data_IF_350800023230
#
_entry.id   IF_350800023230
#
_cell.length_a   1.000
_cell.length_b   1.000
_cell.length_c   1.000
_cell.angle_alpha   90.00
_cell.angle_beta   90.00
_cell.angle_gamma   90.00
#
_symmetry.space_group_name_H-M   'P 1'
#
loop_
_entity.id
_entity.type
_entity.pdbx_description
1 polymer ?
#
# COMPACT_ATOMS: atom_id res chain seq x y z
N UNK A 1 14.35 9.49 -14.85
CA UNK A 1 14.44 8.22 -14.39
C UNK A 1 13.56 7.27 -14.58
N UNK A 2 13.69 6.17 -15.18
CA UNK A 2 12.94 5.07 -15.47
C UNK A 2 12.02 4.75 -13.86
N UNK A 3 10.82 4.92 -14.37
CA UNK A 3 9.49 4.36 -13.09
C UNK A 3 10.10 3.04 -12.86
N UNK A 4 9.64 2.48 -11.68
CA UNK A 4 9.70 1.12 -11.47
C UNK A 4 8.42 0.62 -10.91
N UNK A 5 7.82 -0.64 -11.46
CA UNK A 5 6.47 -0.97 -11.09
C UNK A 5 6.43 -1.80 -9.79
N UNK A 6 5.49 -1.83 -9.07
CA UNK A 6 5.23 -2.96 -8.06
C UNK A 6 4.91 -4.04 -8.65
N UNK A 7 5.47 -5.03 -8.14
CA UNK A 7 4.80 -6.18 -8.12
C UNK A 7 3.17 -7.01 -8.09
N UNK A 8 2.90 -6.32 -7.29
CA UNK A 8 1.48 -6.27 -7.08
C UNK A 8 0.32 -5.52 -7.38
N UNK A 9 -0.48 -5.46 -8.12
CA UNK A 9 -1.81 -5.21 -8.11
C UNK A 9 -2.49 -4.32 -6.78
N UNK A 10 -2.51 -3.19 -6.51
CA UNK A 10 -2.84 -2.79 -5.19
C UNK A 10 -3.50 -1.18 -4.90
N UNK A 11 -4.90 -1.25 -4.12
CA UNK A 11 -5.57 0.10 -3.90
C UNK A 11 -4.51 1.25 -3.69
N UNK A 12 -5.07 2.46 -4.46
CA UNK A 12 -3.90 3.39 -4.13
C UNK A 12 -2.69 3.34 -4.96
N UNK A 13 -1.91 2.89 -5.55
CA UNK A 13 -0.92 2.48 -5.94
C UNK A 13 -0.47 3.98 -6.54
N UNK A 14 0.69 4.45 -5.72
CA UNK A 14 0.71 6.29 -6.02
C UNK A 14 1.66 6.01 -7.20
N UNK A 15 2.38 5.29 -8.31
CA UNK A 15 2.97 5.49 -9.47
C UNK A 15 2.65 6.46 -10.30
N UNK A 16 1.34 6.95 -10.30
CA UNK A 16 1.31 8.49 -11.17
C UNK A 16 1.92 9.57 -10.43
N UNK A 17 1.71 9.85 -8.74
CA UNK A 17 2.26 10.58 -8.12
C UNK A 17 3.40 10.51 -7.95
N UNK A 18 4.30 9.92 -8.38
CA UNK A 18 6.00 9.43 -7.74
C UNK A 18 6.56 10.77 -8.01
N UNK A 19 6.46 11.88 -8.73
CA UNK A 19 7.02 12.65 -9.54
C UNK A 19 6.64 13.95 -8.30
N UNK A 20 5.65 13.64 -7.90
CA UNK A 20 5.34 14.83 -6.88
C UNK A 20 5.61 14.60 -5.62
N UNK A 21 5.30 13.45 -5.18
CA UNK A 21 5.67 12.65 -4.03
C UNK A 21 7.18 13.03 -3.68
N UNK A 22 8.13 12.79 -4.71
CA UNK A 22 9.41 13.32 -4.33
C UNK A 22 10.01 14.18 -4.91
N UNK A 23 9.23 15.58 -5.01
CA UNK A 23 9.50 16.72 -5.31
C UNK A 23 9.39 17.07 -3.72
N UNK A 24 8.46 17.15 -2.77
CA UNK A 24 8.16 17.26 -1.42
C UNK A 24 8.82 15.98 -0.37
N UNK A 25 9.39 15.14 -0.87
CA UNK A 25 10.07 13.91 -0.01
C UNK A 25 11.01 14.12 0.46
N UNK A 26 12.00 15.03 1.31
CA UNK A 26 13.41 14.79 1.45
C UNK A 26 14.47 14.19 1.41
N UNK A 27 15.74 14.20 1.21
CA UNK A 27 16.66 13.56 1.22
C UNK A 27 16.80 12.93 2.94
N UNK A 28 17.14 11.64 3.71
CA UNK A 28 17.64 11.32 4.74
C UNK A 28 18.10 9.80 4.36
N UNK A 29 18.59 9.53 5.67
CA UNK A 29 19.02 8.41 6.18
C UNK A 29 18.20 6.88 6.02
N UNK A 30 16.79 7.16 6.06
CA UNK A 30 15.97 6.13 6.25
C UNK A 30 14.48 6.48 6.26
N UNK A 31 13.65 5.93 5.20
CA UNK A 31 12.66 5.95 4.61
C UNK A 31 11.95 5.14 5.61
N UNK A 32 10.55 6.03 6.39
CA UNK A 32 9.83 5.02 6.92
C UNK A 32 8.01 4.97 5.79
N UNK A 33 8.03 3.89 5.79
CA UNK A 33 6.48 3.75 5.23
C UNK A 33 5.54 2.95 6.16
N UNK A 34 4.71 3.62 6.90
CA UNK A 34 3.66 2.83 8.42
C UNK A 34 2.71 2.38 7.41
N UNK A 35 2.46 2.97 6.27
CA UNK A 35 1.14 2.05 4.88
C UNK A 35 1.70 1.80 3.79
N UNK A 36 2.83 1.11 3.44
CA UNK A 36 3.65 0.62 2.72
C UNK A 36 3.03 -0.18 1.38
N UNK A 37 1.57 -0.36 1.62
CA UNK A 37 0.80 -1.26 0.76
C UNK A 37 2.10 -2.33 -0.26
N UNK A 38 1.68 -1.87 -1.63
CA UNK A 38 2.51 -2.65 -3.06
C UNK A 38 4.07 -1.71 -3.03
N UNK A 39 4.30 -0.70 -2.07
CA UNK A 39 5.87 -0.04 -2.29
C UNK A 39 6.23 0.97 -2.92
N UNK A 40 5.26 1.39 -3.74
CA UNK A 40 5.43 2.08 -5.09
C UNK A 40 6.85 3.50 -4.79
N UNK A 41 6.54 3.97 -3.49
CA UNK A 41 7.84 4.91 -3.28
C UNK A 41 8.92 4.37 -3.01
N UNK A 42 9.07 3.32 -1.89
CA UNK A 42 10.14 2.67 -1.82
C UNK A 42 10.75 2.28 -3.19
N UNK A 43 10.18 1.80 -3.99
CA UNK A 43 10.67 1.15 -5.25
C UNK A 43 11.07 2.33 -6.19
N UNK A 44 10.98 3.85 -5.94
CA UNK A 44 11.82 4.66 -6.83
C UNK A 44 11.90 5.56 -5.83
N UNK A 45 12.67 5.50 -5.22
CA UNK A 45 13.35 6.38 -4.31
C UNK A 45 14.46 5.53 -3.77
N UNK A 46 16.03 6.61 -3.50
CA UNK A 46 16.73 6.32 -2.90
C UNK A 46 17.19 6.60 -1.57
N UNK A 47 17.00 5.66 -0.42
CA UNK A 47 17.24 6.15 0.76
C UNK A 47 18.53 4.78 1.23
N UNK A 48 19.45 4.97 2.22
CA UNK A 48 20.43 4.32 2.88
C UNK A 48 19.81 2.73 3.16
N UNK A 49 18.32 3.09 4.00
CA UNK A 49 17.71 1.89 4.99
C UNK A 49 16.12 2.56 4.73
N UNK A 50 15.13 1.07 4.64
CA UNK A 50 13.77 1.36 5.01
C UNK A 50 13.48 0.88 6.12
N UNK A 51 12.23 1.38 6.59
CA UNK A 51 11.12 0.72 7.15
C UNK A 51 9.82 0.64 6.59
N UNK A 52 9.29 -0.56 6.15
CA UNK A 52 8.13 -0.68 5.75
C UNK A 52 7.09 -1.39 6.66
N UNK A 53 6.22 -0.68 7.13
CA UNK A 53 4.88 -1.52 7.73
C UNK A 53 3.38 -1.45 6.69
N UNK A 54 2.82 -2.49 7.14
CA UNK A 54 1.62 -2.50 6.84
C UNK A 54 1.02 -3.26 7.84
N UNK A 55 -0.25 -3.29 8.08
CA UNK A 55 -1.04 -4.47 8.92
C UNK A 55 -1.60 -5.63 8.41
N UNK A 56 -1.45 -5.60 7.09
CA UNK A 56 -1.71 -7.01 6.64
C UNK A 56 -0.10 -8.23 6.39
N UNK A 57 -0.89 -8.85 7.48
CA UNK A 57 0.06 -10.10 8.21
C UNK A 57 0.66 -10.88 6.63
N UNK A 58 -0.53 -11.07 5.71
CA UNK A 58 0.34 -11.90 4.00
C UNK A 58 0.96 -10.81 3.49
N UNK A 59 0.94 -9.54 3.50
CA UNK A 59 1.70 -8.85 2.12
C UNK A 59 2.82 -8.70 3.09
N UNK A 60 3.55 -8.58 4.38
CA UNK A 60 4.86 -8.25 5.24
C UNK A 60 5.28 -9.73 5.11
N UNK A 61 4.35 -10.95 5.26
CA UNK A 61 4.83 -12.19 4.61
C UNK A 61 5.86 -12.08 3.53
N UNK A 62 4.99 -12.13 2.71
CA UNK A 62 5.19 -12.13 1.22
C UNK A 62 6.28 -11.61 0.94
N UNK A 63 6.63 -10.02 1.48
CA UNK A 63 7.61 -9.53 1.51
C UNK A 63 8.96 -9.95 2.09
N UNK A 64 9.20 -10.61 3.39
CA UNK A 64 10.40 -11.25 3.73
C UNK A 64 10.66 -12.35 2.82
N UNK A 65 9.52 -13.00 2.42
CA UNK A 65 9.78 -14.29 1.54
C UNK A 65 10.36 -14.00 0.44
N UNK A 66 10.17 -12.83 -0.29
CA UNK A 66 10.76 -12.72 -1.34
C UNK A 66 11.92 -11.84 -1.26
N UNK A 67 12.59 -11.03 -0.33
CA UNK A 67 13.58 -10.55 -0.09
C UNK A 67 14.77 -11.93 0.25
N UNK A 68 13.95 -12.94 1.24
CA UNK A 68 14.91 -14.23 1.62
C UNK A 68 15.20 -15.00 0.81
N UNK A 69 14.08 -15.50 -0.28
CA UNK A 69 13.74 -16.90 -0.99
C UNK A 69 13.76 -16.43 -2.39
N UNK A 70 14.08 -15.37 -2.99
CA UNK A 70 13.33 -14.54 -4.57
C UNK A 70 13.80 -15.87 -5.68
N UNK A 71 14.35 -16.60 -5.79
CA UNK A 71 14.56 -17.54 -7.02
C UNK A 71 13.40 -18.62 -6.77
N UNK A 72 13.46 -18.88 -5.81
CA UNK A 72 12.83 -20.28 -5.48
C UNK A 72 11.25 -19.74 -5.63
N UNK A 73 10.86 -18.76 -4.74
CA UNK A 73 9.45 -17.80 -5.07
C UNK A 73 9.08 -17.63 -6.16
N UNK A 74 9.68 -17.18 -7.21
CA UNK A 74 9.63 -17.08 -8.40
C UNK A 74 9.40 -17.89 -9.55
N UNK A 75 10.30 -19.16 -9.14
CA UNK A 75 9.93 -20.27 -9.94
C UNK A 75 9.02 -20.98 -9.17
N UNK A 76 8.48 -21.14 -8.13
CA UNK A 76 7.00 -21.61 -7.42
C UNK A 76 6.06 -20.62 -7.92
N UNK A 77 6.23 -19.72 -7.66
CA UNK A 77 4.79 -18.39 -8.26
C UNK A 77 4.68 -19.05 -9.71
N UNK A 78 5.60 -19.45 -10.59
CA UNK A 78 5.36 -19.05 -11.91
C UNK A 78 4.71 -20.41 -12.35
N UNK A 79 4.56 -21.33 -11.09
CA UNK A 79 3.99 -22.54 -12.32
C UNK A 79 2.71 -22.28 -11.99
N UNK A 80 1.81 -21.14 -11.31
CA UNK A 80 0.66 -20.76 -11.28
C UNK A 80 0.20 -20.16 -12.47
N UNK A 81 1.04 -19.85 -12.55
CA UNK A 81 0.73 -18.53 -14.15
C UNK A 81 0.96 -19.18 -15.41
N UNK A 82 -0.29 -20.29 -15.88
CA UNK A 82 -0.47 -20.92 -16.80
C UNK A 82 -1.83 -20.91 -17.23
N UNK A 83 -2.02 -21.33 -18.02
CA UNK A 83 -3.69 -20.82 -18.82
C UNK A 83 -4.16 -21.75 -17.85
N UNK A 84 -4.05 -23.08 -17.73
CA UNK A 84 -4.81 -24.26 -16.79
C UNK A 84 -5.18 -23.85 -15.45
N UNK A 85 -4.40 -22.84 -14.96
CA UNK A 85 -4.85 -22.61 -13.62
C UNK A 85 -5.42 -20.69 -13.82
N UNK A 86 -5.91 -20.48 -15.28
CA UNK A 86 -6.93 -18.99 -15.04
C UNK A 86 -8.40 -19.58 -15.46
N UNK A 87 -8.76 -20.86 -14.87
CA UNK A 87 -9.71 -21.41 -14.57
C UNK A 87 -11.02 -20.97 -13.19
N UNK A 88 -11.88 -20.41 -13.53
CA UNK A 88 -12.73 -20.24 -12.12
C UNK A 88 -12.79 -20.88 -11.13
N UNK A 89 -13.41 -22.64 -11.49
CA UNK A 89 -13.04 -23.75 -10.12
C UNK A 89 -11.43 -23.84 -9.32
N UNK A 90 -10.54 -23.47 -10.41
CA UNK A 90 -9.50 -23.91 -9.83
C UNK A 90 -8.87 -22.42 -8.84
N UNK A 91 -9.07 -20.96 -9.65
CA UNK A 91 -8.98 -20.09 -8.86
C UNK A 91 -9.69 -19.71 -7.03
N UNK A 92 -10.83 -20.53 -7.26
CA UNK A 92 -11.36 -20.70 -6.11
C UNK A 92 -11.14 -22.00 -5.16
N UNK A 93 -10.18 -22.95 -6.12
CA UNK A 93 -9.95 -24.27 -4.97
C UNK A 93 -8.40 -23.41 -4.58
N UNK A 94 -7.37 -22.49 -4.86
CA UNK A 94 -6.51 -21.82 -4.27
C UNK A 94 -6.92 -20.72 -3.32
N UNK A 95 -8.17 -20.55 -3.43
CA UNK A 95 -8.48 -19.38 -2.69
C UNK A 95 -8.78 -20.23 -1.27
N UNK A 96 -9.25 -21.55 -1.49
CA UNK A 96 -10.30 -21.95 -0.22
C UNK A 96 -8.57 -22.42 0.54
N UNK A 97 -7.16 -23.37 -0.63
CA UNK A 97 -6.42 -23.56 -0.04
C UNK A 97 -5.56 -22.18 0.83
N UNK A 98 -5.25 -21.46 0.73
CA UNK A 98 -4.81 -19.93 1.44
C UNK A 98 -5.52 -19.83 2.17
N UNK A 99 -7.18 -20.04 2.57
CA UNK A 99 -7.76 -19.56 3.58
C UNK A 99 -7.56 -20.51 4.54
N UNK A 100 -7.14 -21.96 4.51
CA UNK A 100 -7.12 -22.63 5.35
C UNK A 100 -5.44 -23.26 5.67
N UNK A 101 -4.35 -22.35 4.74
CA UNK A 101 -2.79 -23.03 4.45
C UNK A 101 -2.34 -22.22 5.85
N UNK A 102 -1.48 -22.97 6.54
CA UNK A 102 -1.27 -22.28 7.58
C UNK A 102 0.63 -22.66 7.40
N UNK A 103 1.12 -22.84 6.45
CA UNK A 103 2.45 -22.85 6.08
C UNK A 103 2.63 -21.44 4.91
N UNK A 104 3.60 -20.44 5.83
CA UNK A 104 3.80 -19.34 5.25
C UNK A 104 4.56 -18.45 3.53
N UNK A 105 4.98 -20.02 3.20
CA UNK A 105 5.74 -19.54 1.92
C UNK A 105 4.44 -20.17 0.98
N UNK A 106 3.66 -21.44 1.02
CA UNK A 106 3.08 -21.89 0.29
C UNK A 106 1.58 -20.22 0.29
N UNK A 107 1.36 -19.85 1.62
CA UNK A 107 0.39 -18.80 1.63
C UNK A 107 1.36 -17.38 0.68
N UNK A 108 2.31 -17.18 0.77
CA UNK A 108 2.84 -16.10 -0.14
C UNK A 108 2.77 -16.17 -2.12
N UNK A 109 2.74 -17.55 -2.13
CA UNK A 109 2.59 -18.28 -3.34
C UNK A 109 1.24 -18.12 -3.82
N UNK A 110 0.98 -18.37 -3.24
CA UNK A 110 -0.92 -18.55 -3.65
C UNK A 110 -1.97 -17.13 -3.43
N UNK A 111 -0.89 -15.96 -2.65
CA UNK A 111 -1.13 -14.45 -2.39
C UNK A 111 -0.59 -13.86 -3.68
N UNK A 112 0.12 -14.05 -4.06
CA UNK A 112 0.39 -13.13 -5.44
C UNK A 112 -0.58 -14.08 -6.58
N UNK A 113 -0.81 -15.09 -6.97
CA UNK A 113 -1.03 -15.71 -7.42
C UNK A 113 -3.07 -15.32 -7.38
N UNK A 114 -3.39 -14.93 -5.89
CA UNK A 114 -5.05 -14.36 -5.96
C UNK A 114 -4.96 -12.80 -6.51
N UNK A 115 -3.93 -12.51 -6.35
CA UNK A 115 -3.69 -10.65 -6.31
C UNK A 115 -3.92 -10.36 -8.05
N UNK A 116 -3.34 -11.32 -8.68
CA UNK A 116 -3.29 -11.22 -10.14
C UNK A 116 -4.16 -12.10 -11.05
N UNK A 117 -5.00 -12.93 -10.53
CA UNK A 117 -6.16 -13.44 -11.02
C UNK A 117 -7.47 -12.84 -10.35
N UNK A 118 -7.75 -12.42 -8.93
CA UNK A 118 -8.98 -11.85 -8.50
C UNK A 118 -9.52 -10.77 -9.04
N UNK A 119 -10.79 -10.35 -8.77
CA UNK A 119 -11.32 -8.33 -9.22
C UNK A 119 -10.21 -7.59 -8.80
N UNK A 120 -9.92 -7.25 -10.06
CA UNK A 120 -9.55 -5.77 -9.97
C UNK A 120 -8.21 -5.86 -9.12
N UNK A 121 -7.25 -6.96 -8.23
CA UNK A 121 -6.61 -6.94 -7.58
C UNK A 121 -6.85 -6.76 -6.42
N UNK A 122 -7.94 -6.25 -6.08
CA UNK A 122 -8.44 -6.29 -4.31
C UNK A 122 -7.60 -7.12 -3.47
N UNK A 123 -7.53 -6.93 -2.23
CA UNK A 123 -7.14 -7.33 -1.10
C UNK A 123 -7.94 -7.13 -0.09
N UNK A 124 -8.77 -8.45 -0.02
CA UNK A 124 -10.07 -8.09 1.14
C UNK A 124 -10.35 -9.06 2.05
N UNK A 125 -10.53 -9.28 3.24
CA UNK A 125 -10.88 -10.19 3.91
C UNK A 125 -12.15 -10.13 4.54
N UNK A 126 -12.99 -11.12 5.13
CA UNK A 126 -14.26 -10.97 5.74
C UNK A 126 -13.48 -10.84 6.99
N UNK A 127 -14.94 -10.92 8.51
CA UNK A 127 -14.26 -10.71 9.61
C UNK A 127 -13.98 -12.10 10.59
N UNK A 128 -14.11 -13.16 9.59
CA UNK A 128 -13.05 -14.40 9.79
C UNK A 128 -11.33 -14.22 9.52
N UNK A 129 -11.04 -13.79 9.08
CA UNK A 129 -9.79 -13.16 8.32
C UNK A 129 -9.30 -13.88 6.97
N UNK A 130 -10.72 -14.43 6.03
CA UNK A 130 -10.79 -15.22 4.89
C UNK A 130 -10.47 -14.15 3.83
N UNK A 131 -9.86 -14.54 2.73
CA UNK A 131 -9.85 -13.75 1.39
C UNK A 131 -11.25 -14.23 0.83
N UNK A 132 -11.65 -12.85 0.41
CA UNK A 132 -13.20 -12.94 -0.59
C UNK A 132 -13.08 -12.52 -1.49
N UNK A 133 -12.65 -12.36 -1.76
CA UNK A 133 -12.28 -11.53 -3.32
C UNK A 133 -12.97 -12.49 -4.83
N UNK A 134 -13.24 -12.58 -5.70
CA UNK A 134 -13.84 -13.14 -6.25
C UNK A 134 -13.34 -12.73 -7.58
N UNK A 135 -13.10 -14.13 -8.85
CA UNK A 135 -12.37 -14.28 -9.80
C UNK A 135 -12.45 -12.88 -11.12
N UNK A 136 -11.47 -12.74 -10.95
CA UNK A 136 -11.12 -11.70 -12.20
C UNK A 136 -11.54 -11.66 -13.63
N UNK A 137 -11.31 -13.01 -14.14
CA UNK A 137 -11.71 -13.51 -15.78
C UNK A 137 -10.97 -12.02 -16.61
N UNK A 138 -9.39 -12.60 -16.23
CA UNK A 138 -8.52 -11.44 -17.20
C UNK A 138 -8.08 -12.80 -18.02
N UNK A 139 -7.84 -12.40 -19.54
CA UNK A 139 -7.91 -13.09 -20.78
C UNK A 139 -6.29 -13.82 -20.76
N UNK A 140 -5.07 -12.84 -19.79
CA UNK A 140 -3.64 -13.72 -19.70
C UNK A 140 -3.30 -12.70 -18.41
N UNK A 141 -3.40 -13.21 -17.21
CA UNK A 141 -3.03 -12.90 -15.93
C UNK A 141 -1.59 -12.49 -16.04
N UNK A 142 -0.74 -11.41 -15.98
CA UNK A 142 1.22 -10.92 -16.39
C UNK A 142 1.55 -11.38 -15.03
N UNK A 143 2.30 -12.18 -14.85
CA UNK A 143 3.56 -12.70 -14.16
C UNK A 143 4.26 -11.85 -14.02
N UNK A 144 4.85 -10.94 -12.65
CA UNK A 144 5.54 -9.48 -12.88
C UNK A 144 6.89 -10.38 -12.25
N UNK A 145 7.95 -11.41 -12.94
CA UNK A 145 9.30 -11.81 -12.49
C UNK A 145 9.99 -10.45 -12.63
N UNK A 146 10.26 -9.58 -13.40
CA UNK A 146 11.46 -8.89 -13.39
C UNK A 146 11.12 -7.68 -11.78
N UNK A 147 9.70 -7.07 -11.89
CA UNK A 147 9.21 -6.31 -10.77
C UNK A 147 9.66 -7.62 -9.49
N UNK A 148 9.70 -8.68 -9.60
CA UNK A 148 9.76 -9.01 -8.28
C UNK A 148 11.67 -9.37 -8.33
N UNK A 149 11.86 -9.45 -8.71
CA UNK A 149 13.80 -9.35 -8.51
C UNK A 149 13.93 -7.99 -8.17
N UNK A 150 13.61 -7.07 -9.14
CA UNK A 150 13.81 -5.72 -8.57
C UNK A 150 13.47 -5.21 -7.20
N UNK A 151 12.45 -5.82 -7.04
CA UNK A 151 11.34 -5.47 -5.23
C UNK A 151 12.48 -6.14 -4.75
N UNK A 152 13.24 -7.53 -5.14
CA UNK A 152 14.19 -8.09 -3.74
C UNK A 152 15.32 -7.85 -3.60
N UNK A 153 16.15 -7.09 -4.77
CA UNK A 153 17.30 -6.66 -4.81
C UNK A 153 16.99 -5.08 -4.15
N UNK A 154 15.80 -4.31 -3.98
CA UNK A 154 15.69 -2.83 -3.00
C UNK A 154 15.91 -3.41 -1.66
N UNK A 155 14.98 -4.79 -1.44
CA UNK A 155 14.11 -5.23 -0.23
C UNK A 155 15.63 -5.71 0.68
N UNK A 156 17.30 -5.72 0.50
CA UNK A 156 18.20 -5.79 0.97
C UNK A 156 18.71 -4.76 1.91
N UNK A 157 17.58 -3.75 1.41
CA UNK A 157 17.90 -2.45 2.49
C UNK A 157 16.49 -1.65 2.96
N UNK A 158 15.93 -3.33 3.10
CA UNK A 158 14.88 -2.79 3.32
C UNK A 158 14.18 -3.79 4.99
N UNK A 159 13.60 -3.17 6.15
CA UNK A 159 13.20 -3.85 7.08
C UNK A 159 11.71 -4.09 7.43
N UNK A 160 11.07 -5.17 6.69
CA UNK A 160 9.47 -5.03 7.14
C UNK A 160 9.16 -5.46 8.27
N UNK A 161 7.82 -4.94 8.60
CA UNK A 161 7.35 -5.32 9.83
C UNK A 161 5.90 -5.49 9.89
N UNK A 162 5.09 -6.17 10.29
CA UNK A 162 3.83 -6.43 10.45
C UNK A 162 3.27 -5.53 11.46
N UNK A 163 3.06 -3.79 11.70
CA UNK A 163 2.13 -3.31 12.94
C UNK A 163 1.55 -2.28 12.25
N UNK A 164 0.64 -1.68 13.25
CA UNK A 164 -0.03 -0.19 12.71
C UNK A 164 1.23 0.80 12.90
N UNK A 165 0.24 1.68 12.07
CA UNK A 165 0.90 2.52 11.65
C UNK A 165 1.43 3.95 13.17
N UNK A 166 0.73 4.03 14.78
CA UNK A 166 0.69 4.24 15.59
C UNK A 166 1.89 3.85 16.11
N UNK A 167 2.48 2.60 16.32
CA UNK A 167 3.47 1.64 16.91
C UNK A 167 4.93 2.10 16.15
N UNK A 168 4.53 1.70 14.62
CA UNK A 168 5.27 2.38 13.50
C UNK A 168 5.94 3.75 14.16
N UNK A 169 5.29 4.20 14.35
CA UNK A 169 5.34 5.74 14.18
C UNK A 169 6.34 6.11 15.78
N UNK A 170 5.65 5.66 16.40
CA UNK A 170 6.18 5.76 17.98
C UNK A 170 7.79 5.28 18.10
N UNK A 171 7.71 4.45 17.24
CA UNK A 171 9.61 3.97 16.70
C UNK A 171 10.51 5.00 15.82
N UNK A 172 9.64 6.27 15.42
CA UNK A 172 10.97 6.95 15.12
C UNK A 172 11.54 7.57 15.18
N UNK A 173 13.03 7.33 14.92
CA UNK A 173 14.24 8.35 15.23
C UNK A 173 14.59 9.66 14.25
N UNK A 174 15.36 10.63 15.28
CA UNK A 174 15.94 11.41 14.05
C UNK A 174 16.45 11.48 13.09
N UNK A 175 16.54 11.96 12.25
CA UNK A 175 17.27 11.85 11.19
C UNK A 175 16.53 10.79 10.04
N UNK A 176 15.13 10.47 10.56
CA UNK A 176 14.61 9.47 9.43
C UNK A 176 13.32 10.52 8.89
N UNK A 177 12.53 10.45 7.68
CA UNK A 177 12.08 10.84 6.72
C UNK A 177 10.82 9.74 6.42
N UNK A 178 9.28 10.09 6.80
CA UNK A 178 8.28 9.01 6.96
C UNK A 178 7.39 9.99 5.93
N UNK A 179 6.71 8.63 5.10
CA UNK A 179 6.12 8.69 4.04
C UNK A 179 4.45 7.94 4.73
N UNK A 180 3.73 8.81 4.81
CA UNK A 180 1.93 8.26 5.27
C UNK A 180 1.64 7.95 3.95
N UNK A 181 0.55 6.84 3.52
CA UNK A 181 -0.63 6.72 2.86
C UNK A 181 -1.58 5.83 3.40
N UNK A 182 -2.13 6.30 3.85
CA UNK A 182 -3.18 5.94 4.41
C UNK A 182 -4.72 5.37 3.91
N UNK A 183 -5.33 4.22 4.55
CA UNK A 183 -6.52 4.27 3.31
C UNK A 183 -7.47 5.40 3.33
N UNK A 184 -8.13 6.39 2.10
CA UNK A 184 -8.13 7.14 1.83
C UNK A 184 -9.44 7.49 2.64
N UNK A 185 -9.82 8.87 2.99
CA UNK A 185 -11.13 9.52 3.48
C UNK A 185 -12.32 9.24 2.78
N UNK A 186 -13.26 8.95 3.29
CA UNK A 186 -14.31 8.85 2.59
C UNK A 186 -14.88 10.16 1.78
N UNK A 187 -15.28 9.81 0.57
CA UNK A 187 -15.74 11.23 -0.15
C UNK A 187 -16.70 11.73 0.30
N UNK A 188 -17.64 11.16 0.99
CA UNK A 188 -18.48 12.04 1.61
C UNK A 188 -19.71 11.37 3.34
N UNK A 189 -19.69 12.35 3.68
CA UNK A 189 -20.47 11.91 5.00
C UNK A 189 -21.26 10.55 5.21
N UNK A 190 -22.12 10.55 3.97
CA UNK A 190 -22.91 9.80 3.65
C UNK A 190 -22.40 8.35 2.78
N UNK A 191 -21.45 8.32 2.63
CA UNK A 191 -20.39 7.00 2.29
C UNK A 191 -20.11 6.53 3.68
N UNK A 192 -19.94 7.12 4.17
CA UNK A 192 -20.09 6.53 5.39
C UNK A 192 -20.78 5.32 6.24
N UNK A 193 -22.18 6.14 5.97
CA UNK A 193 -23.37 5.18 6.27
C UNK A 193 -23.50 3.68 5.80
N UNK A 194 -22.87 3.66 4.91
CA UNK A 194 -22.96 2.22 4.48
C UNK A 194 -21.70 1.33 4.38
N UNK A 195 -20.68 1.86 5.24
CA UNK A 195 -19.61 0.64 5.77
C UNK A 195 -19.45 0.87 6.90
N UNK A 196 -20.21 0.15 7.93
CA UNK A 196 -20.26 -0.94 8.92
C UNK A 196 -18.74 -1.84 8.53
N UNK A 197 -17.51 -1.51 8.56
CA UNK A 197 -16.95 -2.22 8.66
C UNK A 197 -16.45 -1.94 9.72
N UNK A 198 -15.86 -2.88 10.97
CA UNK A 198 -15.60 -3.05 11.90
C UNK A 198 -13.40 -2.80 12.18
N UNK A 199 -13.10 -3.04 10.96
CA UNK A 199 -11.84 -3.02 10.67
C UNK A 199 -11.24 -1.22 9.50
N UNK A 200 -11.99 -0.89 9.36
CA UNK A 200 -11.60 0.29 8.46
C UNK A 200 -10.78 1.40 9.40
N UNK A 201 -10.00 1.95 8.54
CA UNK A 201 -9.12 2.81 8.92
C UNK A 201 -9.73 4.38 9.63
N UNK A 202 -10.68 4.31 10.68
CA UNK A 202 -11.58 5.43 11.00
C UNK A 202 -11.52 6.94 10.61
N UNK A 203 -12.02 8.31 10.83
CA UNK A 203 -11.89 8.80 11.47
C UNK A 203 -11.27 9.77 12.27
N UNK A 204 -11.46 8.68 13.54
CA UNK A 204 -10.46 9.33 14.79
C UNK A 204 -8.89 8.48 14.25
N UNK A 205 -8.62 7.62 13.40
CA UNK A 205 -7.59 7.36 12.91
C UNK A 205 -6.60 8.10 11.90
N UNK A 206 -7.60 8.62 11.47
CA UNK A 206 -7.39 9.79 10.39
C UNK A 206 -6.78 11.13 10.95
N UNK A 207 -7.79 11.43 12.03
CA UNK A 207 -7.50 12.56 12.67
C UNK A 207 -5.80 12.15 13.52
N UNK A 208 -5.76 11.32 13.94
CA UNK A 208 -4.77 10.19 14.79
C UNK A 208 -3.20 10.53 14.38
N UNK A 209 -3.41 10.39 13.07
CA UNK A 209 -2.07 10.20 12.04
C UNK A 209 -1.31 12.02 11.95
N UNK A 210 -2.72 12.75 11.77
CA UNK A 210 -2.23 13.85 11.66
C UNK A 210 -1.91 14.47 12.83
N UNK A 211 -2.10 14.06 14.18
CA UNK A 211 -1.63 14.45 15.02
C UNK A 211 -0.16 13.85 15.61
N UNK A 212 0.15 12.62 15.28
CA UNK A 212 1.18 11.86 15.14
C UNK A 212 2.49 12.61 14.35
N UNK A 213 2.15 13.17 13.40
CA UNK A 213 3.05 13.93 12.20
C UNK A 213 3.37 15.18 12.99
N UNK A 214 2.27 16.33 13.41
CA UNK A 214 2.62 17.28 13.83
C UNK A 214 3.89 16.90 15.20
N UNK A 215 3.62 15.76 16.20
CA UNK A 215 4.25 16.09 16.99
C UNK A 215 5.64 15.45 16.48
N UNK A 216 5.83 14.53 15.89
CA UNK A 216 7.15 14.28 15.17
C UNK A 216 7.90 15.35 14.64
N UNK A 217 7.09 16.22 13.64
CA UNK A 217 7.94 17.10 13.10
C UNK A 217 7.75 18.10 14.04
N UNK A 218 7.27 18.46 15.08
CA UNK A 218 7.71 19.34 16.33
C UNK A 218 8.84 18.98 17.30
N UNK A 219 8.78 17.90 17.85
CA UNK A 219 9.27 17.50 19.02
C UNK A 219 10.48 16.40 18.57
N UNK A 220 10.37 15.69 17.21
CA UNK A 220 11.18 14.95 16.94
C UNK A 220 12.33 15.19 15.48
N UNK A 221 11.92 16.99 14.93
CA UNK A 221 12.47 17.47 13.90
C UNK A 221 12.54 16.40 12.58
N UNK A 222 11.53 15.58 12.89
CA UNK A 222 11.43 15.10 11.58
C UNK A 222 10.25 15.24 10.20
N UNK A 223 10.69 14.86 9.25
CA UNK A 223 10.00 15.62 7.94
C UNK A 223 8.75 14.07 7.80
N UNK A 224 7.56 14.40 7.87
CA UNK A 224 6.34 13.67 7.77
C UNK A 224 5.76 14.29 6.19
N UNK A 225 5.48 13.45 5.22
CA UNK A 225 5.27 13.83 4.17
C UNK A 225 3.40 13.20 4.35
N UNK A 226 2.22 13.32 3.84
CA UNK A 226 1.08 12.71 4.23
C UNK A 226 0.22 12.66 2.98
N UNK A 227 -0.03 11.79 2.09
CA UNK A 227 -0.78 11.51 0.93
C UNK A 227 -2.04 11.34 1.28
N UNK A 228 -3.37 12.08 0.86
CA UNK A 228 -5.00 11.66 0.99
C UNK A 228 -5.27 12.51 -0.21
N UNK A 229 -6.75 12.29 -0.22
CA UNK A 229 -8.11 13.40 -0.76
C UNK A 229 -7.86 14.51 -0.61
N UNK A 230 -8.08 15.22 -1.64
CA UNK A 230 -8.40 16.94 -1.07
C UNK A 230 -9.33 17.47 -0.87
N UNK A 231 -10.07 17.01 0.09
CA UNK A 231 -11.44 17.66 0.70
C UNK A 231 -11.20 18.47 2.05
N UNK A 232 -12.70 18.87 2.68
CA UNK A 232 -12.66 20.14 3.81
C UNK A 232 -11.91 19.37 4.64
N UNK A 233 -12.40 18.30 5.15
CA UNK A 233 -12.14 16.97 6.24
C UNK A 233 -10.35 17.31 6.71
N UNK A 234 -9.97 16.24 5.20
CA UNK A 234 -8.40 16.49 5.26
C UNK A 234 -7.56 17.89 4.95
N UNK A 235 -8.14 18.63 5.13
CA UNK A 235 -7.19 20.39 5.09
C UNK A 235 -7.76 20.81 6.76
N UNK A 236 -8.49 20.14 6.93
CA UNK A 236 -8.77 20.40 8.74
C UNK A 236 -7.72 19.75 9.53
N UNK A 237 -7.67 18.50 9.37
CA UNK A 237 -6.73 17.70 9.44
C UNK A 237 -5.24 17.91 9.97
N UNK A 238 -5.11 18.61 8.24
CA UNK A 238 -3.38 18.71 8.53
C UNK A 238 -3.28 20.43 8.41
N UNK A 239 -4.14 20.95 8.90
CA UNK A 239 -4.22 22.40 8.85
C UNK A 239 -2.60 22.89 9.56
N UNK A 240 -1.43 22.14 10.38
CA UNK A 240 -0.81 22.32 10.61
C UNK A 240 0.42 22.46 9.53
N UNK A 241 0.39 21.87 8.44
CA UNK A 241 1.22 21.48 7.57
C UNK A 241 1.60 22.35 6.12
N UNK A 242 2.62 22.15 5.81
CA UNK A 242 2.95 22.57 4.20
C UNK A 242 1.47 21.71 3.36
N UNK A 243 0.35 22.49 2.66
CA UNK A 243 -0.30 22.05 1.92
C UNK A 243 0.06 22.16 0.74
N UNK A 244 0.18 20.96 -0.14
CA UNK A 244 0.02 21.10 -1.93
C UNK A 244 -0.79 20.10 -2.61
N UNK A 245 -1.48 20.76 -3.14
CA UNK A 245 -3.15 19.81 -4.38
C UNK A 245 -2.41 20.07 -5.34
N UNK A 246 -2.71 18.22 -5.76
CA UNK A 246 -2.31 17.85 -7.06
C UNK A 246 -3.13 17.42 -7.70
N UNK A 247 -3.16 18.09 -8.91
CA UNK A 247 -4.82 18.20 -9.83
C UNK A 247 -4.72 16.42 -10.47
N UNK A 248 -5.00 15.09 -9.92
CA UNK A 248 -5.35 14.17 -10.72
C UNK A 248 -6.19 13.85 -11.67
N UNK A 249 -6.11 13.27 -12.83
CA UNK A 249 -7.58 12.69 -13.63
C UNK A 249 -7.92 11.14 -13.02
N UNK A 250 -8.37 10.91 -12.30
CA UNK A 250 -8.79 9.77 -11.68
C UNK A 250 -10.05 9.66 -12.73
N UNK A 251 -9.89 8.64 -12.92
CA UNK A 251 -11.45 7.85 -13.44
C UNK A 251 -11.74 6.43 -12.44
N UNK A 252 -12.79 6.70 -11.88
CA UNK A 252 -13.00 5.99 -10.76
C UNK A 252 -14.75 6.16 -10.77
N UNK A 253 -15.80 5.68 -11.98
CA UNK A 253 -16.68 5.26 -11.67
C UNK A 253 -17.26 4.08 -12.50
N UNK A 254 -18.29 3.58 -12.38
CA UNK A 254 -19.04 2.63 -13.22
C UNK A 254 -19.46 3.00 -14.12
N UNK A 255 -20.12 4.33 -14.25
CA UNK A 255 -21.20 4.68 -15.06
C UNK A 255 -20.80 6.31 -15.82
N UNK A 256 -21.07 6.63 -16.57
CA UNK A 256 -20.79 7.90 -17.42
C UNK A 256 -21.26 9.03 -17.37
N UNK A 257 -21.97 9.17 -16.26
CA UNK A 257 -22.69 10.16 -15.39
C UNK A 257 -22.49 11.35 -14.67
N UNK A 258 -21.28 10.37 -13.26
CA UNK A 258 -20.91 11.25 -12.29
C UNK A 258 -19.28 11.31 -12.15
N UNK A 259 -18.66 11.63 -13.16
CA UNK A 259 -17.39 12.07 -12.33
C UNK A 259 -17.05 13.34 -11.97
N UNK A 260 -16.81 12.39 -10.61
CA UNK A 260 -16.42 13.57 -9.43
C UNK A 260 -14.77 13.63 -9.33
N UNK A 261 -13.93 14.45 -10.12
CA UNK A 261 -12.79 14.40 -10.14
C UNK A 261 -12.19 15.15 -8.34
N UNK A 262 -11.48 14.07 -7.88
CA UNK A 262 -11.22 14.58 -6.71
C UNK A 262 -9.74 14.53 -6.72
N UNK A 263 -8.95 15.84 -6.29
CA UNK A 263 -7.64 15.77 -5.96
C UNK A 263 -7.11 15.04 -5.08
N UNK A 264 -6.19 15.09 -5.28
CA UNK A 264 -4.68 14.59 -4.29
C UNK A 264 -4.06 15.58 -3.61
N UNK A 265 -4.50 15.63 -2.29
CA UNK A 265 -3.38 16.51 -1.18
C UNK A 265 -2.60 16.04 -0.79
N UNK A 266 -0.91 16.69 -0.65
CA UNK A 266 0.10 15.89 0.08
C UNK A 266 0.15 17.18 1.04
N UNK A 267 0.25 16.87 2.56
CA UNK A 267 0.41 17.37 3.60
C UNK A 267 1.96 17.25 4.03
N UNK A 268 2.84 18.05 4.01
CA UNK A 268 4.15 18.13 4.27
C UNK A 268 4.75 19.08 5.98
N UNK A 269 4.75 18.29 6.81
CA UNK A 269 5.13 18.21 8.44
C UNK A 269 6.71 18.37 8.07
N UNK A 270 7.30 19.77 8.44
CA UNK A 270 8.82 19.87 8.90
C UNK A 270 8.93 20.31 10.04
N UNK A 271 9.81 20.24 11.04
CA UNK A 271 10.77 21.16 12.08
C UNK A 271 10.50 22.20 11.78
N UNK A 272 10.30 23.23 12.57
CA UNK A 272 10.95 24.69 12.50
C UNK A 272 12.18 25.13 12.78
#
# INVERSE_FOLDING_TARGET
MKKNRAFLKWAGGKYPLLDDIRRHLPEGDCLIEPFVGAGSVFLNTQYSRYILADINNDLINLYNIVKDRTDEFVADARLLFIPETNDSAVYYAYRTEFNLCRDDYRRAVLFLYLNRHCYNGLCRYNLSGEFNVPFGRYRKPYFPQDEIYWFAERAQHATFVCESYDVTLGKVQQGAVVYCDPPYAPLSTTANFTAYHTNSFSMREQQHLAELATMLAHENSVTVLISNHDTPLTRQWYQDAILHEIKVRRSISRSGNTRSKVNELLALYTGR
#
